data_IF_378687836033
#
_entry.id   IF_378687836033
#
_cell.length_a   1.000
_cell.length_b   1.000
_cell.length_c   1.000
_cell.angle_alpha   90.00
_cell.angle_beta   90.00
_cell.angle_gamma   90.00
#
_symmetry.space_group_name_H-M   'P 1'
#
loop_
_entity.id
_entity.type
_entity.pdbx_description
1 polymer ?
#
# COMPACT_ATOMS: atom_id res chain seq x y z
N UNK A 1 5.05 -16.18 8.38
CA UNK A 1 3.47 -16.12 9.03
C UNK A 1 3.16 -14.73 9.13
N UNK A 2 3.32 -14.25 10.40
CA UNK A 2 3.13 -13.08 11.22
C UNK A 2 3.76 -11.58 10.68
N UNK A 3 4.91 -12.21 10.26
CA UNK A 3 5.30 -10.41 9.47
C UNK A 3 4.97 -10.32 7.98
N UNK A 4 4.32 -11.57 7.46
CA UNK A 4 3.48 -11.61 6.37
C UNK A 4 2.11 -10.76 6.47
N UNK A 5 1.45 -11.17 7.45
CA UNK A 5 0.17 -10.79 7.32
C UNK A 5 0.36 -9.39 8.20
N UNK A 6 1.24 -8.96 8.92
CA UNK A 6 1.38 -7.38 9.21
C UNK A 6 1.88 -6.58 8.17
N UNK A 7 3.02 -6.67 7.53
CA UNK A 7 3.71 -6.13 5.96
C UNK A 7 2.17 -6.06 5.25
N UNK A 8 1.20 -7.04 5.01
CA UNK A 8 0.08 -6.81 3.89
C UNK A 8 -1.07 -6.17 4.49
N UNK A 9 -1.29 -6.13 5.58
CA UNK A 9 -2.28 -4.84 6.40
C UNK A 9 -2.00 -3.61 6.53
N UNK A 10 -0.84 -3.55 6.62
CA UNK A 10 -0.12 -1.99 6.71
C UNK A 10 0.12 -1.72 5.38
N UNK A 11 0.44 -1.84 4.55
CA UNK A 11 0.48 -1.67 2.90
C UNK A 11 -1.27 -1.81 2.56
N UNK A 12 -2.31 -2.41 2.71
CA UNK A 12 -3.60 -2.60 2.20
C UNK A 12 -4.10 -0.96 2.63
N UNK A 13 -3.95 -1.63 4.05
CA UNK A 13 -5.37 -0.66 5.06
C UNK A 13 -4.61 0.58 5.08
N UNK A 14 -3.22 0.66 5.45
CA UNK A 14 -2.75 2.26 4.96
C UNK A 14 -3.13 3.25 3.42
N UNK A 15 -2.96 2.45 2.57
CA UNK A 15 -3.22 2.58 1.24
C UNK A 15 -4.97 3.08 1.06
N UNK A 16 -5.62 2.19 1.46
CA UNK A 16 -7.02 2.42 1.18
C UNK A 16 -7.64 3.60 1.96
N UNK A 17 -6.65 3.96 3.80
CA UNK A 17 -7.36 5.10 4.25
C UNK A 17 -6.49 6.51 3.46
N UNK A 18 -5.53 6.35 3.12
CA UNK A 18 -5.25 7.22 2.17
C UNK A 18 -5.70 7.40 0.63
N UNK A 19 -6.04 7.30 0.25
CA UNK A 19 -7.00 7.03 -0.81
C UNK A 19 -8.57 7.45 -0.40
N UNK A 20 -8.81 6.68 0.79
CA UNK A 20 -9.97 7.48 1.05
C UNK A 20 -10.20 8.74 1.54
N UNK A 21 -9.21 9.14 2.02
CA UNK A 21 -8.96 10.57 2.67
C UNK A 21 -9.02 11.73 1.44
N UNK A 22 -8.26 11.04 -0.02
CA UNK A 22 -8.14 12.09 -0.93
C UNK A 22 -9.15 12.00 -2.00
N UNK A 23 -9.91 10.73 -1.97
CA UNK A 23 -11.41 10.50 -2.38
C UNK A 23 -12.80 11.42 -3.01
N UNK A 24 -12.80 11.50 -1.32
CA UNK A 24 -13.95 12.00 -0.94
C UNK A 24 -14.86 11.23 -0.85
N UNK A 25 -16.49 11.26 -0.07
CA UNK A 25 -17.25 10.44 0.31
C UNK A 25 -18.36 9.44 -0.40
N UNK A 26 -18.56 10.88 -1.83
CA UNK A 26 -18.94 10.11 -3.39
C UNK A 26 -17.99 9.11 -3.84
N UNK A 27 -16.75 8.99 -3.67
CA UNK A 27 -16.11 8.46 -4.79
C UNK A 27 -15.23 7.29 -3.93
N UNK A 28 -15.39 6.71 -2.44
CA UNK A 28 -14.97 5.96 -1.33
C UNK A 28 -15.36 4.45 -2.15
N UNK A 29 -16.14 4.28 -2.16
CA UNK A 29 -16.60 2.52 -2.62
C UNK A 29 -15.91 2.16 -4.02
N UNK A 30 -16.12 3.04 -4.93
CA UNK A 30 -15.49 2.86 -6.24
C UNK A 30 -13.99 2.85 -6.14
N UNK A 31 -13.26 3.79 -5.66
CA UNK A 31 -11.77 3.79 -5.18
C UNK A 31 -10.96 2.72 -4.31
N UNK A 32 -12.06 2.09 -3.24
CA UNK A 32 -11.54 0.60 -2.57
C UNK A 32 -11.57 -0.23 -3.36
N UNK A 33 -12.69 -0.48 -4.58
CA UNK A 33 -12.98 -1.37 -5.81
C UNK A 33 -11.19 -1.31 -6.56
N UNK A 34 -11.30 -0.09 -6.86
CA UNK A 34 -9.85 0.04 -8.03
C UNK A 34 -8.95 -0.32 -7.25
N UNK A 35 -8.48 0.06 -6.00
CA UNK A 35 -6.96 -0.65 -5.58
C UNK A 35 -7.26 -2.01 -5.45
N UNK A 36 -7.96 -2.85 -4.59
CA UNK A 36 -8.34 -4.55 -5.06
C UNK A 36 -8.31 -4.86 -6.53
N UNK A 37 -8.83 -4.22 -7.05
CA UNK A 37 -8.77 -4.53 -8.95
C UNK A 37 -7.69 -4.34 -9.42
N UNK A 38 -6.59 -2.95 -9.29
CA UNK A 38 -5.25 -2.73 -9.44
C UNK A 38 -4.20 -3.60 -8.10
N UNK A 39 -4.82 -4.45 -7.59
CA UNK A 39 -3.63 -5.25 -6.73
C UNK A 39 -3.31 -6.75 -6.64
N UNK A 40 -4.81 -7.06 -6.89
CA UNK A 40 -5.38 -8.78 -7.15
C UNK A 40 -5.77 -8.89 -8.61
N UNK A 41 -5.99 -8.07 -9.39
CA UNK A 41 -6.46 -7.82 -10.69
C UNK A 41 -5.17 -7.89 -11.27
N UNK A 42 -4.82 -6.64 -11.80
CA UNK A 42 -4.04 -6.18 -12.77
C UNK A 42 -2.14 -7.03 -12.20
N UNK A 43 -2.05 -6.28 -11.02
CA UNK A 43 -0.78 -6.15 -10.17
C UNK A 43 -0.65 -7.64 -9.97
N UNK A 44 -1.54 -9.04 -10.04
CA UNK A 44 -1.55 -10.25 -9.63
C UNK A 44 -1.00 -10.94 -11.08
N UNK A 45 -1.79 -10.74 -12.10
CA UNK A 45 -1.10 -11.10 -13.57
C UNK A 45 0.07 -10.89 -13.92
N UNK A 46 0.35 -9.45 -13.71
CA UNK A 46 1.69 -9.19 -14.10
C UNK A 46 2.46 -9.78 -13.66
N UNK A 47 2.53 -9.74 -11.77
CA UNK A 47 3.30 -10.23 -10.74
C UNK A 47 3.68 -11.94 -11.23
N UNK A 48 2.75 -12.29 -11.55
CA UNK A 48 2.71 -13.86 -11.94
C UNK A 48 2.97 -14.47 -13.38
N UNK A 49 3.20 -13.27 -14.15
CA UNK A 49 3.95 -13.46 -15.61
C UNK A 49 5.29 -12.96 -15.35
N UNK A 50 5.45 -12.05 -14.56
CA UNK A 50 7.48 -12.00 -14.36
C UNK A 50 7.65 -12.48 -12.90
N UNK A 51 7.29 -13.27 -12.19
CA UNK A 51 7.85 -14.22 -11.32
C UNK A 51 7.90 -15.79 -12.39
N UNK A 52 6.89 -15.93 -13.09
CA UNK A 52 7.08 -17.57 -14.38
C UNK A 52 8.52 -16.99 -15.10
N UNK A 53 8.74 -16.12 -15.56
CA UNK A 53 9.60 -16.27 -16.61
C UNK A 53 11.25 -15.84 -15.60
N UNK A 54 10.97 -15.24 -14.58
CA UNK A 54 12.25 -15.64 -13.51
C UNK A 54 12.63 -16.52 -13.08
N UNK A 55 11.51 -17.62 -12.70
CA UNK A 55 11.80 -18.81 -12.37
C UNK A 55 12.39 -19.44 -13.34
N UNK A 56 11.90 -19.51 -14.45
CA UNK A 56 12.44 -20.38 -15.81
C UNK A 56 13.67 -19.71 -16.05
N UNK A 57 13.79 -18.65 -16.17
CA UNK A 57 15.45 -17.91 -16.61
C UNK A 57 16.26 -18.60 -15.40
N UNK A 58 15.83 -18.72 -13.86
CA UNK A 58 16.81 -19.01 -12.98
C UNK A 58 16.62 -20.63 -12.43
N UNK A 59 16.06 -21.44 -13.55
CA UNK A 59 15.97 -22.99 -13.50
C UNK A 59 17.33 -23.46 -13.67
N UNK A 60 18.12 -24.13 -13.13
CA UNK A 60 19.03 -25.26 -13.47
C UNK A 60 18.51 -26.59 -13.14
N UNK A 61 19.75 -27.51 -13.67
CA UNK A 61 19.27 -28.82 -14.29
C UNK A 61 18.99 -29.65 -13.57
N UNK A 62 19.19 -29.49 -11.93
CA UNK A 62 19.04 -30.09 -10.65
C UNK A 62 18.14 -29.17 -9.85
N UNK A 63 17.76 -27.50 -9.69
CA UNK A 63 16.93 -27.22 -8.95
C UNK A 63 16.93 -25.49 -9.41
N UNK A 64 16.06 -24.75 -8.23
CA UNK A 64 16.10 -23.41 -8.60
C UNK A 64 17.15 -22.45 -7.59
N UNK A 65 17.53 -21.38 -8.65
CA UNK A 65 18.26 -20.89 -7.68
C UNK A 65 16.99 -19.63 -6.68
N UNK A 66 16.80 -19.70 -5.48
CA UNK A 66 15.52 -19.24 -4.48
C UNK A 66 16.14 -17.97 -4.87
N UNK A 67 17.61 -17.88 -3.81
CA UNK A 67 18.15 -16.26 -3.81
C UNK A 67 17.46 -15.80 -4.93
N UNK A 68 18.32 -15.49 -6.30
CA UNK A 68 18.16 -14.63 -7.07
C UNK A 68 16.54 -14.41 -7.30
N UNK A 69 15.62 -15.60 -7.27
CA UNK A 69 14.21 -15.45 -7.26
C UNK A 69 13.55 -14.70 -6.42
N UNK A 70 14.34 -14.51 -5.03
CA UNK A 70 13.88 -13.51 -3.82
C UNK A 70 14.27 -12.48 -3.54
N UNK A 71 15.13 -11.76 -4.33
CA UNK A 71 15.82 -10.95 -5.07
C UNK A 71 15.11 -10.19 -5.76
N UNK A 72 13.98 -10.71 -6.56
CA UNK A 72 13.37 -9.71 -7.67
C UNK A 72 12.36 -9.34 -6.89
N UNK A 73 11.50 -9.92 -6.02
CA UNK A 73 10.50 -9.11 -4.83
C UNK A 73 11.26 -7.88 -3.91
N UNK A 74 12.26 -7.94 -3.54
CA UNK A 74 13.16 -7.24 -2.82
C UNK A 74 13.46 -6.06 -3.46
N UNK A 75 13.66 -5.68 -4.43
CA UNK A 75 14.72 -5.17 -5.59
C UNK A 75 13.39 -3.83 -5.73
N UNK A 76 12.14 -4.37 -6.27
CA UNK A 76 10.59 -4.06 -6.67
C UNK A 76 10.45 -3.39 -5.13
N UNK A 77 10.59 -4.02 -4.39
CA UNK A 77 9.83 -3.20 -2.67
C UNK A 77 10.70 -2.21 -2.98
N UNK A 78 12.13 -2.23 -3.02
CA UNK A 78 13.22 -1.24 -2.72
C UNK A 78 12.89 0.06 -3.59
N UNK A 79 12.77 -0.44 -4.68
CA UNK A 79 12.48 0.50 -5.72
C UNK A 79 10.94 1.54 -5.56
N UNK A 80 9.99 1.00 -4.95
CA UNK A 80 9.23 1.40 -4.75
C UNK A 80 9.12 2.45 -3.50
N UNK A 81 9.82 2.10 -2.59
CA UNK A 81 10.42 2.49 -1.41
C UNK A 81 11.17 4.07 -1.74
N UNK A 82 11.99 3.99 -2.77
CA UNK A 82 12.72 4.76 -3.01
C UNK A 82 11.79 6.11 -3.78
N UNK A 83 10.98 5.05 -4.55
CA UNK A 83 10.06 6.61 -5.29
C UNK A 83 8.83 6.91 -4.31
N UNK A 84 8.58 6.00 -3.43
CA UNK A 84 7.62 7.10 -2.35
C UNK A 84 8.54 8.33 -2.00
N UNK A 85 9.79 7.68 -1.38
CA UNK A 85 10.68 8.71 -0.51
C UNK A 85 11.09 9.80 -1.09
N UNK A 86 10.72 9.57 -2.56
CA UNK A 86 11.23 11.20 -3.50
C UNK A 86 9.79 11.98 -3.78
N UNK A 87 8.62 11.25 -4.26
CA UNK A 87 7.68 11.85 -4.68
C UNK A 87 6.80 12.21 -3.34
N UNK A 88 6.72 11.70 -1.91
CA UNK A 88 5.46 11.43 -1.06
C UNK A 88 6.13 12.89 -0.15
N UNK A 89 5.81 14.31 -0.86
CA UNK A 89 5.95 15.27 0.27
C UNK A 89 4.67 16.07 1.23
N UNK A 90 4.77 15.47 2.24
CA UNK A 90 4.01 15.78 3.28
C UNK A 90 3.63 17.34 2.89
N UNK A 91 1.52 16.99 2.66
CA UNK A 91 1.42 18.36 2.98
C UNK A 91 0.51 17.62 4.62
N UNK A 92 1.16 18.54 5.51
CA UNK A 92 0.96 18.92 6.70
C UNK A 92 -0.54 19.24 7.04
N UNK A 93 -1.47 18.44 7.42
CA UNK A 93 -3.04 18.82 8.06
C UNK A 93 -2.39 18.90 9.11
N UNK A 94 -2.60 20.42 10.05
CA UNK A 94 -3.05 20.06 11.67
C UNK A 94 -3.54 18.93 11.91
N UNK A 95 -2.62 17.96 12.94
CA UNK A 95 -3.46 17.05 13.28
C UNK A 95 -3.96 18.03 14.51
N UNK A 96 -5.50 17.78 14.12
CA UNK A 96 -6.59 18.61 15.50
C UNK A 96 -6.49 17.71 16.65
N UNK A 97 -5.59 18.18 17.74
CA UNK A 97 -5.48 17.20 19.17
C UNK A 97 -7.03 17.53 19.77
N UNK A 98 -7.02 16.47 20.36
CA UNK A 98 -8.09 16.46 21.09
C UNK A 98 -8.67 17.83 22.10
N UNK A 99 -7.53 17.98 22.52
CA UNK A 99 -7.87 19.59 23.03
C UNK A 99 -8.50 20.49 22.33
N UNK A 100 -8.21 20.61 20.96
CA UNK A 100 -9.08 21.68 20.56
C UNK A 100 -10.62 21.35 19.95
N UNK A 101 -10.89 20.00 19.93
CA UNK A 101 -12.15 19.51 19.65
C UNK A 101 -13.10 20.04 21.18
N UNK A 102 -12.53 19.69 22.58
CA UNK A 102 -13.11 20.30 23.56
C UNK A 102 -13.08 21.55 23.61
N UNK A 103 -12.56 22.16 23.15
CA UNK A 103 -12.24 23.67 23.14
C UNK A 103 -13.67 24.40 22.26
N UNK A 104 -13.92 23.33 21.00
CA UNK A 104 -14.99 23.65 19.92
C UNK A 104 -16.19 23.61 20.35
N UNK A 105 -16.71 21.93 21.39
CA UNK A 105 -17.93 21.92 21.66
C UNK A 105 -18.10 22.75 23.17
N UNK A 106 -17.21 23.21 23.60
CA UNK A 106 -17.31 24.42 24.77
C UNK A 106 -17.94 25.53 24.69
N UNK A 107 -17.91 25.57 23.00
CA UNK A 107 -18.08 27.21 22.58
C UNK A 107 -19.83 27.03 21.98
N UNK A 108 -20.21 25.83 21.97
CA UNK A 108 -22.13 25.97 21.47
C UNK A 108 -22.57 25.09 22.68
N UNK A 109 -22.65 26.19 22.97
CA UNK A 109 -24.00 25.94 24.32
C UNK A 109 -25.22 25.34 23.84
N UNK A 110 -25.14 24.16 23.81
CA UNK A 110 -26.59 23.25 23.23
C UNK A 110 -27.54 23.73 24.31
N UNK A 111 -28.32 25.14 23.42
CA UNK A 111 -29.78 25.31 23.53
C UNK A 111 -30.44 25.12 22.73
#
# INVERSE_FOLDING_TARGET
IILHGICYDFFFVTGQIYTNERAGDKFRSSAQGMITLATYGVGMLIGFWIAGLIAENYALADGHLWRNIWMVPAAIAFLVFLFFAIFFKDRKKSVITEVEVEKGLAKSPVT
#
